data_IF_772276192011
#
_entry.id   IF_772276192011
#
_cell.length_a   1.000
_cell.length_b   1.000
_cell.length_c   1.000
_cell.angle_alpha   90.00
_cell.angle_beta   90.00
_cell.angle_gamma   90.00
#
_symmetry.space_group_name_H-M   'P 1'
#
loop_
_entity.id
_entity.type
_entity.pdbx_description
1 polymer ?
#
# COMPACT_ATOMS: atom_id res chain seq x y z
N UNK A 1 -43.46 26.69 2.77
CA UNK A 1 -42.81 27.45 2.24
C UNK A 1 -41.63 27.45 2.75
N UNK A 2 -41.63 27.25 4.34
CA UNK A 2 -40.58 27.36 4.93
C UNK A 2 -40.51 25.78 5.21
N UNK A 3 -41.60 24.88 4.96
CA UNK A 3 -41.09 23.54 5.34
C UNK A 3 -39.87 22.69 4.59
N UNK A 4 -40.06 23.31 3.40
CA UNK A 4 -39.25 22.63 2.21
C UNK A 4 -37.80 22.53 2.50
N UNK A 5 -37.34 24.22 3.27
CA UNK A 5 -36.16 24.19 3.52
C UNK A 5 -35.60 23.18 5.10
N UNK A 6 -36.50 22.87 5.82
CA UNK A 6 -36.19 21.81 6.75
C UNK A 6 -36.36 20.21 6.63
N UNK A 7 -37.06 20.10 5.75
CA UNK A 7 -36.86 18.84 4.52
C UNK A 7 -35.42 18.41 4.28
N UNK A 8 -34.88 19.49 3.57
CA UNK A 8 -33.78 19.67 2.89
C UNK A 8 -32.77 19.50 3.40
N UNK A 9 -32.40 20.39 4.73
CA UNK A 9 -31.29 20.47 5.63
C UNK A 9 -31.31 18.98 6.62
N UNK A 10 -32.45 18.42 6.94
CA UNK A 10 -32.57 16.87 7.23
C UNK A 10 -31.63 15.86 6.23
N UNK A 11 -32.05 15.93 5.17
CA UNK A 11 -31.33 14.80 4.14
C UNK A 11 -30.35 14.96 4.26
N UNK A 12 -29.57 16.30 4.08
CA UNK A 12 -28.46 16.53 4.18
C UNK A 12 -27.48 15.67 5.25
N UNK A 13 -28.00 16.25 6.76
CA UNK A 13 -27.40 15.62 7.95
C UNK A 13 -27.53 14.12 7.93
N UNK A 14 -28.97 13.47 7.12
CA UNK A 14 -28.57 11.87 6.55
C UNK A 14 -27.39 10.97 5.51
N UNK A 15 -27.37 12.23 4.68
CA UNK A 15 -26.05 11.76 3.84
C UNK A 15 -24.82 11.77 4.35
N UNK A 16 -24.48 12.95 5.26
CA UNK A 16 -23.21 12.96 5.57
C UNK A 16 -22.55 11.70 6.73
N UNK A 17 -23.64 11.14 6.88
CA UNK A 17 -22.87 9.72 7.53
C UNK A 17 -22.55 8.50 6.74
N UNK A 18 -23.68 8.38 5.72
CA UNK A 18 -23.29 7.76 4.19
C UNK A 18 -22.33 8.31 3.42
N UNK A 19 -21.94 9.21 3.30
CA UNK A 19 -20.80 9.72 2.65
C UNK A 19 -19.58 9.61 3.25
N UNK A 20 -19.63 9.64 4.77
CA UNK A 20 -18.41 8.94 5.45
C UNK A 20 -17.93 7.59 5.23
N UNK A 21 -18.78 6.47 5.13
CA UNK A 21 -18.77 5.40 4.65
C UNK A 21 -18.17 4.70 3.21
N UNK A 22 -18.70 5.87 2.19
CA UNK A 22 -18.30 5.81 0.86
C UNK A 22 -17.07 6.62 0.65
N UNK A 23 -16.92 7.53 1.36
CA UNK A 23 -15.52 8.09 1.61
C UNK A 23 -14.21 7.20 1.89
N UNK A 24 -14.47 6.48 2.62
CA UNK A 24 -13.45 5.18 3.16
C UNK A 24 -13.31 4.10 1.96
N UNK A 25 -14.82 3.83 1.82
CA UNK A 25 -14.46 2.79 0.49
C UNK A 25 -13.96 3.33 -0.91
N UNK A 26 -13.95 4.19 -1.28
CA UNK A 26 -13.24 5.48 -2.02
C UNK A 26 -12.38 5.09 -1.54
N UNK A 27 -11.70 5.71 -1.21
CA UNK A 27 -10.25 5.32 -0.50
C UNK A 27 -9.45 4.57 -0.55
N UNK A 28 -10.29 3.18 -0.47
CA UNK A 28 -9.52 2.13 -0.44
C UNK A 28 -9.71 1.54 -1.39
N UNK A 29 -10.51 1.75 -2.16
CA UNK A 29 -10.69 1.74 -4.20
C UNK A 29 -9.40 2.52 -4.85
N UNK A 30 -9.13 3.50 -4.53
CA UNK A 30 -7.92 4.47 -5.01
C UNK A 30 -6.61 3.92 -4.72
N UNK A 31 -6.72 2.83 -3.51
CA UNK A 31 -5.64 2.64 -3.19
C UNK A 31 -5.26 1.60 -3.64
N UNK A 32 -5.92 0.54 -3.58
CA UNK A 32 -6.37 -0.61 -4.48
C UNK A 32 -5.83 -0.46 -5.91
N UNK A 33 -6.18 0.49 -6.12
CA UNK A 33 -5.61 0.97 -7.80
C UNK A 33 -4.40 1.23 -7.90
N UNK A 34 -3.95 1.82 -7.10
CA UNK A 34 -2.69 2.42 -7.02
C UNK A 34 -1.51 1.47 -7.27
N UNK A 35 -2.04 0.33 -5.74
CA UNK A 35 -0.55 -0.57 -5.76
C UNK A 35 -1.02 -1.77 -6.36
N UNK A 36 -1.88 -1.36 -7.68
CA UNK A 36 -1.88 -3.06 -8.17
C UNK A 36 -1.78 -1.71 -10.10
N UNK A 37 -0.34 -1.45 -10.47
CA UNK A 37 -0.84 -0.43 -11.24
C UNK A 37 -0.61 -1.60 -12.79
N UNK A 38 -1.71 -1.02 -13.82
CA UNK A 38 -1.99 -1.67 -14.85
C UNK A 38 -2.58 -2.81 -14.66
N UNK A 39 -3.51 -2.95 -13.47
CA UNK A 39 -4.69 -4.42 -13.33
C UNK A 39 -5.33 -4.44 -12.58
N UNK A 40 -6.35 -3.59 -13.26
CA UNK A 40 -7.53 -3.23 -12.77
C UNK A 40 -8.56 -4.19 -11.89
N UNK A 41 -8.43 -5.41 -12.58
CA UNK A 41 -8.53 -6.58 -11.92
C UNK A 41 -8.26 -7.14 -11.18
N UNK A 42 -7.22 -7.16 -10.72
CA UNK A 42 -6.63 -7.60 -9.31
C UNK A 42 -6.98 -6.64 -8.07
N UNK A 43 -7.11 -5.07 -8.39
CA UNK A 43 -7.96 -4.77 -7.48
C UNK A 43 -9.15 -4.52 -7.22
N UNK A 44 -10.34 -4.59 -8.43
CA UNK A 44 -11.67 -5.20 -8.18
C UNK A 44 -11.85 -6.05 -7.27
N UNK A 45 -11.23 -7.25 -7.41
CA UNK A 45 -10.93 -8.44 -6.86
C UNK A 45 -10.43 -8.44 -5.11
N UNK A 46 -9.78 -7.58 -5.03
CA UNK A 46 -9.11 -7.08 -3.84
C UNK A 46 -10.19 -6.02 -2.87
N UNK A 47 -10.91 -5.80 -3.73
CA UNK A 47 -11.61 -4.67 -3.38
C UNK A 47 -13.12 -5.17 -2.99
N UNK A 48 -13.32 -6.66 -3.34
CA UNK A 48 -14.58 -7.34 -3.03
C UNK A 48 -14.03 -8.20 -1.72
N UNK A 49 -13.11 -8.16 -1.73
CA UNK A 49 -12.66 -9.05 -0.51
C UNK A 49 -12.19 -8.28 0.48
N UNK A 50 -12.09 -6.85 0.26
CA UNK A 50 -12.18 -5.49 1.50
C UNK A 50 -13.55 -5.63 2.29
N UNK A 51 -14.66 -5.56 1.36
CA UNK A 51 -15.81 -5.38 1.78
C UNK A 51 -16.60 -6.18 2.39
N UNK A 52 -16.09 -8.03 2.23
CA UNK A 52 -16.92 -8.55 2.55
C UNK A 52 -15.79 -8.89 4.52
N UNK A 53 -14.87 -8.33 4.28
CA UNK A 53 -14.09 -8.40 5.45
C UNK A 53 -14.32 -7.33 6.29
N UNK A 54 -14.87 -6.18 5.55
CA UNK A 54 -14.96 -4.89 6.83
C UNK A 54 -16.37 -5.52 7.25
N UNK A 55 -17.72 -5.88 6.48
CA UNK A 55 -18.97 -5.91 7.01
C UNK A 55 -19.00 -7.48 8.13
N UNK A 56 -17.71 -8.52 8.03
CA UNK A 56 -17.66 -9.32 8.87
C UNK A 56 -17.01 -8.55 10.74
N UNK A 57 -16.21 -7.89 10.48
CA UNK A 57 -15.65 -7.50 11.16
C UNK A 57 -15.46 -5.85 12.02
N UNK A 58 -16.77 -5.55 10.91
CA UNK A 58 -17.03 -4.45 11.58
C UNK A 58 -15.95 -3.01 11.79
N UNK A 59 -15.73 -2.16 12.71
CA UNK A 59 -15.47 -0.86 12.54
C UNK A 59 -13.54 -1.11 12.63
N UNK A 60 -13.15 -2.17 12.04
CA UNK A 60 -11.47 -2.30 11.88
C UNK A 60 -10.90 -0.99 11.08
N UNK A 61 -9.61 -1.08 11.19
CA UNK A 61 -8.74 0.29 10.51
C UNK A 61 -8.76 -0.58 9.31
N UNK A 62 -8.90 0.51 8.15
CA UNK A 62 -9.45 0.42 6.76
C UNK A 62 -7.84 -0.42 6.07
N UNK A 63 -6.94 0.36 6.44
CA UNK A 63 -5.40 0.05 6.06
C UNK A 63 -5.54 -1.61 6.88
N UNK A 64 -5.35 -2.36 7.90
CA UNK A 64 -5.50 -3.63 8.14
C UNK A 64 -6.21 -4.57 7.48
N UNK A 65 -7.11 -4.21 6.86
CA UNK A 65 -8.25 -5.01 6.02
C UNK A 65 -7.62 -4.94 5.15
N UNK A 66 -7.09 -4.12 4.28
CA UNK A 66 -6.24 -3.69 2.97
C UNK A 66 -4.90 -4.55 2.84
N UNK A 67 -4.35 -4.38 4.56
CA UNK A 67 -3.11 -5.38 4.28
C UNK A 67 -3.50 -7.18 4.29
N UNK A 68 -4.54 -7.08 5.04
CA UNK A 68 -5.06 -8.22 5.08
C UNK A 68 -5.79 -9.65 3.45
N UNK A 69 -6.52 -8.40 2.85
CA UNK A 69 -6.69 -8.73 1.91
C UNK A 69 -5.60 -8.84 0.47
N UNK A 70 -4.88 -7.94 0.70
CA UNK A 70 -3.93 -7.74 -0.34
C UNK A 70 -2.89 -8.91 -0.26
N UNK A 71 -2.07 -9.78 -1.44
CA UNK A 71 -1.29 -11.06 -0.68
C UNK A 71 0.10 -10.42 -1.42
N UNK A 72 1.04 -11.39 -1.58
CA UNK A 72 2.73 -11.12 -2.04
C UNK A 72 2.51 -10.73 -3.56
N UNK A 73 1.08 -10.09 -4.36
CA UNK A 73 0.65 -9.72 -5.34
C UNK A 73 0.66 -8.02 -5.20
N UNK A 74 0.28 -7.62 -4.23
CA UNK A 74 0.18 -6.05 -4.17
C UNK A 74 1.03 -5.26 -3.23
N UNK A 75 1.25 -6.80 -2.02
CA UNK A 75 1.52 -5.58 -1.00
C UNK A 75 2.56 -6.91 -0.53
N UNK A 76 3.51 -6.56 0.48
CA UNK A 76 4.69 -6.94 1.38
C UNK A 76 4.89 -6.87 2.72
N UNK A 77 5.16 -7.70 3.67
CA UNK A 77 5.32 -7.64 5.34
C UNK A 77 6.20 -8.48 5.16
N UNK A 78 7.70 -8.30 5.66
CA UNK A 78 8.51 -9.12 6.25
C UNK A 78 9.43 -8.56 7.09
N UNK A 79 9.74 -9.68 7.68
CA UNK A 79 10.77 -9.48 9.16
C UNK A 79 11.90 -8.34 8.38
N UNK A 80 12.41 -7.60 9.46
CA UNK A 80 13.29 -6.69 9.20
C UNK A 80 15.22 -6.87 9.26
N UNK A 81 14.84 -8.10 9.94
CA UNK A 81 16.07 -8.57 9.79
C UNK A 81 16.03 -10.05 8.94
N UNK A 82 15.39 -10.46 8.35
CA UNK A 82 15.28 -11.25 6.84
C UNK A 82 15.61 -10.44 5.52
N UNK A 83 16.79 -9.83 5.23
CA UNK A 83 17.32 -9.27 4.19
C UNK A 83 16.80 -10.41 3.08
N UNK A 84 17.05 -11.86 3.03
CA UNK A 84 16.22 -12.63 1.65
C UNK A 84 15.39 -12.92 1.85
N UNK A 85 14.14 -12.31 2.47
CA UNK A 85 13.23 -12.35 2.21
C UNK A 85 12.46 -11.24 1.78
N UNK A 86 13.25 -10.17 2.02
CA UNK A 86 12.44 -9.08 1.90
C UNK A 86 13.33 -8.52 0.10
N UNK A 87 14.13 -9.25 -0.38
CA UNK A 87 14.53 -9.45 -1.88
C UNK A 87 13.61 -10.51 -2.16
N UNK A 88 13.12 -11.17 -1.99
CA UNK A 88 12.05 -12.33 -2.65
C UNK A 88 10.84 -11.48 -2.24
N UNK A 89 10.19 -11.34 -1.49
CA UNK A 89 9.03 -10.26 -1.72
C UNK A 89 9.11 -8.82 -2.73
N UNK A 90 10.26 -8.72 -3.06
CA UNK A 90 10.35 -7.26 -4.06
C UNK A 90 10.29 -7.81 -5.09
N UNK A 91 10.93 -9.01 -5.38
CA UNK A 91 11.74 -9.77 -6.89
C UNK A 91 9.84 -10.10 -7.24
N UNK A 92 9.31 -10.94 -6.74
CA UNK A 92 7.91 -11.23 -6.67
C UNK A 92 7.07 -9.95 -7.57
N UNK A 93 6.85 -8.66 -6.60
CA UNK A 93 5.93 -8.11 -6.96
C UNK A 93 6.57 -6.98 -8.04
N UNK A 94 7.74 -6.83 -8.31
CA UNK A 94 8.37 -6.37 -9.60
C UNK A 94 8.37 -7.97 -10.95
N UNK A 95 7.97 -8.82 -10.61
CA UNK A 95 8.26 -9.69 -11.28
C UNK A 95 6.86 -9.45 -12.18
N UNK A 96 5.71 -9.15 -11.69
CA UNK A 96 4.56 -8.29 -12.40
C UNK A 96 4.66 -7.37 -13.72
N UNK A 97 5.46 -6.74 -13.83
CA UNK A 97 6.16 -5.57 -14.71
C UNK A 97 7.03 -6.43 -15.54
N UNK A 98 7.60 -7.44 -15.31
CA UNK A 98 8.95 -7.85 -15.78
C UNK A 98 10.09 -7.51 -15.99
N UNK A 99 10.29 -6.81 -14.69
CA UNK A 99 11.20 -5.53 -14.02
C UNK A 99 12.20 -6.39 -12.92
N UNK A 100 13.63 -6.72 -12.52
CA UNK A 100 14.16 -7.34 -12.02
C UNK A 100 15.21 -5.86 -11.12
N UNK A 101 15.56 -6.23 -10.32
CA UNK A 101 16.30 -5.26 -9.07
C UNK A 101 17.92 -5.46 -9.36
N UNK A 102 18.43 -4.10 -9.32
CA UNK A 102 19.80 -4.48 -9.15
C UNK A 102 20.01 -4.31 -7.76
N UNK A 103 20.53 -5.20 -7.11
CA UNK A 103 21.01 -5.13 -5.73
C UNK A 103 22.45 -4.74 -5.60
N UNK A 104 22.75 -4.76 -6.54
CA UNK A 104 24.36 -4.06 -6.49
C UNK A 104 25.29 -5.18 -5.94
N UNK A 105 24.73 -6.31 -5.82
CA UNK A 105 26.07 -7.66 -5.33
C UNK A 105 24.95 -8.80 -5.65
N UNK A 106 25.68 -9.97 -5.36
CA UNK A 106 25.18 -11.71 -5.61
C UNK A 106 24.25 -11.63 -4.27
N UNK A 107 23.32 -11.49 -4.58
CA UNK A 107 21.98 -12.08 -3.26
C UNK A 107 22.17 -12.92 -2.90
N UNK A 108 22.57 -14.38 -3.77
CA UNK A 108 23.07 -15.41 -3.38
C UNK A 108 23.83 -16.08 -2.45
N UNK A 109 24.84 -14.91 -2.54
CA UNK A 109 26.32 -14.89 -1.09
C UNK A 109 25.58 -14.46 0.32
N UNK A 110 26.12 -15.73 1.24
CA UNK A 110 26.08 -15.03 2.59
C UNK A 110 26.44 -13.50 2.49
N UNK A 111 27.67 -13.46 2.26
CA UNK A 111 29.02 -12.60 2.44
C UNK A 111 28.12 -11.04 2.28
N UNK A 112 27.27 -11.02 1.24
CA UNK A 112 26.41 -9.88 0.65
C UNK A 112 24.99 -9.66 1.41
N UNK A 113 24.63 -10.48 2.42
CA UNK A 113 23.91 -9.96 3.53
C UNK A 113 24.48 -10.02 4.67
N UNK A 114 25.44 -10.06 4.72
CA UNK A 114 26.24 -9.71 6.30
C UNK A 114 26.60 -8.65 6.15
N UNK A 115 26.73 -7.56 4.94
CA UNK A 115 27.58 -6.23 4.02
C UNK A 115 26.21 -5.63 4.42
N UNK A 116 24.92 -5.93 4.24
CA UNK A 116 23.71 -5.18 3.94
C UNK A 116 22.87 -5.35 4.87
N UNK A 117 21.85 -4.22 4.97
CA UNK A 117 20.58 -4.16 5.94
C UNK A 117 19.82 -3.61 5.20
N UNK A 118 18.61 -4.33 6.23
CA UNK A 118 16.92 -3.38 5.12
C UNK A 118 17.09 -2.27 5.06
N UNK A 119 17.39 -0.97 6.13
CA UNK A 119 16.92 0.34 5.48
C UNK A 119 18.02 0.53 3.92
N UNK A 120 19.45 -0.15 3.60
CA UNK A 120 20.41 -0.23 2.70
C UNK A 120 19.26 -0.95 1.38
N UNK A 121 19.22 -1.84 1.73
CA UNK A 121 17.95 -2.95 0.52
C UNK A 121 17.03 -2.24 -0.03
N UNK A 122 15.77 -1.39 0.98
CA UNK A 122 15.07 -0.54 0.86
C UNK A 122 15.83 0.60 -0.26
N UNK A 123 16.93 1.19 -0.13
CA UNK A 123 17.28 2.34 -0.88
C UNK A 123 17.57 1.91 -1.78
N UNK A 124 18.40 1.20 -2.15
CA UNK A 124 18.68 0.06 -3.47
C UNK A 124 17.38 -0.12 -4.00
N UNK A 125 16.24 -0.74 -3.69
CA UNK A 125 15.53 -0.85 -4.73
C UNK A 125 14.64 0.27 -4.97
N UNK A 126 14.51 0.83 -4.09
CA UNK A 126 13.64 2.52 -3.97
C UNK A 126 14.37 3.10 -5.42
N UNK A 127 16.14 3.28 -5.25
CA UNK A 127 16.23 3.73 -6.51
C UNK A 127 16.19 3.34 -8.00
N UNK A 128 16.47 1.95 -8.11
CA UNK A 128 16.14 1.25 -9.17
C UNK A 128 14.71 1.07 -9.99
N UNK A 129 14.06 1.01 -8.86
CA UNK A 129 12.55 1.23 -9.28
C UNK A 129 11.96 2.78 -9.66
N UNK A 130 12.63 3.55 -9.00
CA UNK A 130 12.65 4.73 -9.31
C UNK A 130 12.59 5.53 -10.99
N UNK A 131 13.97 4.74 -11.60
CA UNK A 131 15.00 4.83 -12.86
C UNK A 131 13.66 4.67 -13.70
N UNK A 132 13.31 3.10 -13.26
CA UNK A 132 12.36 2.52 -13.85
C UNK A 132 10.49 2.88 -13.96
N UNK A 133 10.64 4.14 -13.16
CA UNK A 133 9.20 4.93 -13.11
C UNK A 133 8.25 4.36 -12.15
N UNK A 134 8.72 3.50 -11.15
CA UNK A 134 8.00 3.09 -9.70
C UNK A 134 8.67 3.69 -8.45
N UNK A 135 7.82 3.48 -7.66
CA UNK A 135 8.07 3.81 -6.79
C UNK A 135 7.70 3.05 -5.28
N UNK A 136 8.74 2.80 -4.87
CA UNK A 136 8.65 1.81 -3.30
C UNK A 136 8.38 2.63 -2.54
N UNK A 137 7.31 2.11 -1.89
CA UNK A 137 6.91 3.17 -0.52
C UNK A 137 7.10 1.66 1.06
N UNK A 138 7.47 2.90 2.07
CA UNK A 138 7.55 1.85 3.14
C UNK A 138 6.20 1.96 4.08
N UNK A 139 5.14 1.29 4.59
CA UNK A 139 4.11 2.12 5.54
C UNK A 139 4.85 1.40 7.27
N UNK A 140 4.10 2.10 7.98
CA UNK A 140 4.51 1.91 9.55
C UNK A 140 3.80 0.14 9.57
N UNK A 141 4.19 -0.45 10.11
CA UNK A 141 4.09 -1.84 10.14
C UNK A 141 3.05 -1.95 11.91
N UNK A 142 2.72 -2.95 12.15
CA UNK A 142 1.68 -3.27 13.44
C UNK A 142 2.99 -3.45 14.38
N UNK A 143 4.10 -4.68 13.95
CA UNK A 143 4.95 -4.74 14.92
C UNK A 143 6.25 -4.23 14.21
N UNK A 144 7.04 -3.70 15.53
CA UNK A 144 8.11 -3.22 15.67
C UNK A 144 9.35 -3.24 14.60
N UNK A 145 9.59 -4.62 14.50
CA UNK A 145 10.19 -5.98 13.49
C UNK A 145 9.68 -6.24 12.13
N UNK A 146 9.02 -5.42 11.93
CA UNK A 146 8.78 -5.86 10.34
C UNK A 146 8.50 -4.59 9.74
N UNK A 147 8.76 -4.88 8.17
CA UNK A 147 8.53 -4.01 7.23
C UNK A 147 7.38 -4.81 6.31
N UNK A 148 6.88 -3.24 5.75
CA UNK A 148 5.72 -3.52 5.13
C UNK A 148 5.62 -2.45 4.08
N UNK A 149 5.30 -3.00 3.12
CA UNK A 149 4.96 -1.38 1.48
C UNK A 149 4.03 -1.94 0.94
N UNK A 150 3.91 -0.90 -0.13
CA UNK A 150 3.84 -1.03 -1.59
C UNK A 150 4.49 -0.95 -2.61
N UNK A 151 4.42 -0.45 -3.82
CA UNK A 151 4.98 -0.38 -5.20
C UNK A 151 3.80 -0.07 -6.05
N UNK A 152 3.79 1.47 -6.00
CA UNK A 152 3.32 2.34 -7.42
C UNK A 152 4.00 3.10 -8.48
N UNK A 153 3.55 3.46 -9.68
CA UNK A 153 3.72 4.20 -10.33
C UNK A 153 4.17 5.77 -10.16
N UNK A 154 5.29 5.90 -10.77
CA UNK A 154 6.00 7.37 -9.91
C UNK A 154 5.03 8.87 -10.31
N UNK A 155 4.20 8.23 -11.31
CA UNK A 155 3.26 9.46 -11.91
C UNK A 155 2.46 9.62 -11.05
N UNK A 156 1.87 8.39 -9.88
CA UNK A 156 1.00 8.68 -9.19
C UNK A 156 1.49 9.25 -7.24
N UNK A 157 2.49 9.41 -7.61
CA UNK A 157 2.73 9.76 -6.07
C UNK A 157 2.34 10.72 -5.24
N UNK A 158 1.81 12.07 -6.00
CA UNK A 158 0.90 12.93 -5.26
C UNK A 158 -0.42 12.19 -4.94
N UNK A 159 -1.26 11.24 -6.12
CA UNK A 159 -2.37 10.50 -5.25
C UNK A 159 -1.87 9.67 -4.36
N UNK A 160 -0.89 9.10 -4.33
CA UNK A 160 -0.81 7.95 -2.84
C UNK A 160 -0.37 8.71 -2.03
N UNK A 161 -0.07 9.49 -1.67
CA UNK A 161 0.09 10.31 -0.50
C UNK A 161 -0.85 10.93 0.05
N UNK A 162 -2.01 11.43 -0.73
CA UNK A 162 -3.70 11.99 -0.40
C UNK A 162 -3.98 10.84 -0.02
N UNK A 163 -4.01 9.69 -0.87
CA UNK A 163 -4.99 8.72 -0.27
C UNK A 163 -4.21 8.10 1.37
N UNK A 164 -2.93 7.93 1.17
CA UNK A 164 -2.50 7.18 2.46
C UNK A 164 -2.89 8.56 3.91
N UNK A 165 -2.55 9.77 3.33
CA UNK A 165 -3.03 10.70 4.48
C UNK A 165 -4.51 10.75 4.96
N UNK A 166 -5.46 10.54 3.55
CA UNK A 166 -7.42 10.07 4.01
C UNK A 166 -7.09 9.18 5.25
N UNK A 167 -6.79 7.66 4.96
CA UNK A 167 -6.66 6.58 5.61
C UNK A 167 -5.76 7.02 6.60
N UNK A 168 -5.39 7.63 7.00
CA UNK A 168 -4.06 7.97 8.44
C UNK A 168 -3.04 6.78 8.29
N UNK A 169 -2.61 6.51 7.05
CA UNK A 169 -1.58 5.59 7.12
C UNK A 169 0.07 6.54 6.86
N UNK A 170 0.73 6.08 7.35
CA UNK A 170 2.43 6.68 7.57
C UNK A 170 3.06 6.10 6.81
N UNK A 171 3.23 7.07 5.58
CA UNK A 171 3.88 6.55 4.22
C UNK A 171 5.40 7.08 4.45
N UNK A 172 6.37 6.68 4.28
CA UNK A 172 7.75 6.75 3.41
C UNK A 172 8.07 6.27 2.37
N UNK A 173 8.92 7.30 1.65
CA UNK A 173 9.81 6.61 0.83
C UNK A 173 10.90 5.56 1.01
N UNK A 174 10.98 4.47 0.16
CA UNK A 174 11.98 3.19 0.71
C UNK A 174 13.36 4.09 0.67
N UNK A 175 14.03 5.02 0.24
CA UNK A 175 14.96 5.80 1.10
C UNK A 175 15.29 6.31 2.26
N UNK A 176 14.17 6.76 2.50
CA UNK A 176 13.31 7.26 3.79
C UNK A 176 13.50 6.50 5.10
N UNK A 177 13.76 4.71 4.86
CA UNK A 177 13.82 4.01 5.81
C UNK A 177 15.02 3.52 6.46
N UNK A 178 14.68 4.04 8.04
CA UNK A 178 16.34 4.13 9.13
C UNK A 178 15.67 2.64 10.14
#
# INVERSE_FOLDING_TARGET
>A
MSDYDDDYDYEREHDDDDDDEESVEKRVWQLLLLINPGDEEAAAQQFELYRATADEEGDEDPVRIVATVTDWRSSFVVDADDTREFIEAITELVSRWNLEIDWGGDIHEDDFHEEVDGPELFSRAFDDLNSKGYTLWAREADEDDTYAGWITSSRDDESMRMVATALGVNLRLGNQVM
#
